data_IF_729855793653
#
_entry.id   IF_729855793653
#
_cell.length_a   1.000
_cell.length_b   1.000
_cell.length_c   1.000
_cell.angle_alpha   90.00
_cell.angle_beta   90.00
_cell.angle_gamma   90.00
#
_symmetry.space_group_name_H-M   'P 1'
#
loop_
_entity.id
_entity.type
_entity.pdbx_description
1 polymer ?
#
# COMPACT_ATOMS: atom_id res chain seq x y z
N UNK A 1 -7.41 29.10 -8.54
CA UNK A 1 -7.50 27.99 -7.33
C UNK A 1 -6.87 27.91 -6.36
N UNK A 2 -7.52 28.66 -5.21
CA UNK A 2 -7.18 28.16 -3.91
C UNK A 2 -6.36 26.97 -3.69
N UNK A 3 -5.40 27.06 -2.29
CA UNK A 3 -4.49 26.25 -2.39
C UNK A 3 -5.70 25.00 -1.81
N UNK A 4 -6.23 25.51 -0.98
CA UNK A 4 -7.51 24.36 0.02
C UNK A 4 -7.80 23.47 -1.19
N UNK A 5 -8.50 24.59 -2.44
CA UNK A 5 -9.19 23.68 -3.23
C UNK A 5 -8.40 22.37 -3.94
N UNK A 6 -6.83 22.99 -4.07
CA UNK A 6 -6.41 21.90 -5.32
C UNK A 6 -5.91 21.03 -4.46
N UNK A 7 -5.44 20.81 -3.03
CA UNK A 7 -5.28 20.23 -2.46
C UNK A 7 -6.42 19.17 -1.78
N UNK A 8 -7.53 19.87 -2.17
CA UNK A 8 -8.65 18.04 -1.54
C UNK A 8 -9.25 17.95 -3.12
N UNK A 9 -8.93 17.87 -4.30
CA UNK A 9 -8.87 17.77 -5.57
C UNK A 9 -7.99 16.79 -5.82
N UNK A 10 -6.68 17.04 -4.95
CA UNK A 10 -5.03 15.89 -4.88
C UNK A 10 -6.03 14.79 -3.79
N UNK A 11 -5.91 15.26 -3.01
CA UNK A 11 -6.67 14.53 -1.98
C UNK A 11 -8.08 13.21 -2.24
N UNK A 12 -8.71 13.72 -3.15
CA UNK A 12 -9.71 12.80 -3.72
C UNK A 12 -9.18 11.98 -5.04
N UNK A 13 -8.15 12.27 -5.70
CA UNK A 13 -7.95 11.29 -6.28
C UNK A 13 -7.09 10.62 -5.52
N UNK A 14 -5.97 11.06 -4.53
CA UNK A 14 -5.61 10.21 -3.56
C UNK A 14 -6.27 8.79 -3.01
N UNK A 15 -7.14 9.24 -2.58
CA UNK A 15 -8.02 8.28 -2.33
C UNK A 15 -8.70 7.18 -3.43
N UNK A 16 -9.02 7.81 -4.39
CA UNK A 16 -9.54 7.14 -5.11
C UNK A 16 -8.17 6.25 -6.02
N UNK A 17 -6.50 6.19 -5.87
CA UNK A 17 -5.93 5.52 -6.03
C UNK A 17 -5.67 4.21 -4.71
N UNK A 18 -5.87 4.83 -3.70
CA UNK A 18 -5.95 3.98 -2.69
C UNK A 18 -7.01 3.11 -2.58
N UNK A 19 -8.16 3.61 -2.80
CA UNK A 19 -9.32 2.39 -2.86
C UNK A 19 -8.96 1.10 -3.94
N UNK A 20 -8.34 1.76 -5.25
CA UNK A 20 -7.61 0.83 -6.30
C UNK A 20 -6.58 -0.19 -5.48
N UNK A 21 -5.61 0.61 -4.89
CA UNK A 21 -4.56 -0.50 -4.25
C UNK A 21 -5.01 -1.42 -3.44
N UNK A 22 -5.67 -1.28 -2.37
CA UNK A 22 -6.91 -1.56 -1.49
C UNK A 22 -7.73 -2.75 -2.45
N UNK A 23 -7.94 -3.04 -3.38
CA UNK A 23 -8.88 -3.71 -4.11
C UNK A 23 -7.51 -4.94 -4.56
N UNK A 24 -6.17 -4.23 -5.50
CA UNK A 24 -5.20 -4.64 -5.70
C UNK A 24 -4.79 -5.89 -4.64
N UNK A 25 -4.54 -5.46 -3.26
CA UNK A 25 -4.16 -6.44 -2.55
C UNK A 25 -5.03 -6.98 -1.81
N UNK A 26 -6.28 -7.03 -1.91
CA UNK A 26 -7.32 -7.80 -1.48
C UNK A 26 -7.24 -9.11 -2.88
N UNK A 27 -7.17 -8.80 -3.83
CA UNK A 27 -6.59 -9.58 -5.20
C UNK A 27 -5.44 -10.78 -4.97
N UNK A 28 -4.24 -9.68 -4.32
CA UNK A 28 -3.53 -10.30 -4.09
C UNK A 28 -3.50 -11.40 -3.37
N UNK A 29 -4.26 -11.39 -2.03
CA UNK A 29 -4.20 -12.35 -0.82
C UNK A 29 -5.11 -13.52 -1.07
N UNK A 30 -5.54 -14.02 -2.61
CA UNK A 30 -6.24 -14.88 -3.18
C UNK A 30 -5.87 -14.80 -4.32
N UNK A 31 -4.91 -14.53 -4.51
CA UNK A 31 -3.80 -14.82 -6.25
C UNK A 31 -3.47 -16.45 -5.91
N UNK A 32 -3.28 -16.82 -6.80
CA UNK A 32 -2.45 -17.63 -7.51
C UNK A 32 -1.07 -17.44 -7.56
N UNK A 33 -0.27 -18.26 -7.71
CA UNK A 33 1.04 -18.42 -8.56
C UNK A 33 1.42 -17.59 -9.64
N UNK A 34 0.23 -18.12 -10.67
CA UNK A 34 -0.09 -17.61 -11.42
C UNK A 34 -0.19 -16.08 -12.02
N UNK A 35 -1.14 -15.95 -10.99
CA UNK A 35 -1.76 -14.23 -11.27
C UNK A 35 -1.05 -12.99 -10.24
N UNK A 36 -0.49 -14.00 -9.27
CA UNK A 36 0.18 -12.84 -7.93
C UNK A 36 0.83 -11.70 -9.06
N UNK A 37 1.93 -11.97 -9.74
CA UNK A 37 2.65 -11.01 -10.53
C UNK A 37 1.98 -9.87 -11.24
N UNK A 38 0.72 -10.29 -11.78
CA UNK A 38 0.29 -9.20 -12.35
C UNK A 38 -0.46 -7.90 -11.42
N UNK A 39 -0.89 -8.91 -10.32
CA UNK A 39 -1.43 -7.94 -8.70
C UNK A 39 -0.42 -6.99 -8.76
N UNK A 40 1.01 -7.47 -8.50
CA UNK A 40 2.36 -7.10 -7.80
C UNK A 40 2.77 -5.78 -9.16
N UNK A 41 2.46 -5.81 -10.19
CA UNK A 41 2.29 -4.98 -10.85
C UNK A 41 1.47 -4.08 -11.25
N UNK A 42 0.25 -3.94 -10.57
CA UNK A 42 -1.09 -3.42 -10.83
C UNK A 42 -0.36 -2.16 -9.73
N UNK A 43 -0.02 -2.87 -8.48
CA UNK A 43 -0.08 -2.31 -7.42
C UNK A 43 0.99 -1.10 -7.26
N UNK A 44 2.45 -1.79 -7.70
CA UNK A 44 3.47 -1.04 -8.26
C UNK A 44 2.88 0.38 -8.78
N UNK A 45 2.38 0.29 -10.01
CA UNK A 45 2.18 1.52 -10.69
C UNK A 45 1.04 2.71 -9.87
N UNK A 46 -0.23 2.19 -9.50
CA UNK A 46 -0.83 2.68 -8.65
C UNK A 46 0.01 3.45 -7.32
N UNK A 47 1.34 2.70 -6.56
CA UNK A 47 1.97 3.57 -5.51
C UNK A 47 2.70 4.25 -6.11
N UNK A 48 3.05 4.45 -7.46
CA UNK A 48 3.86 5.56 -8.10
C UNK A 48 2.87 6.65 -8.46
N UNK A 49 1.73 6.68 -8.71
CA UNK A 49 0.61 7.44 -9.07
C UNK A 49 0.42 8.47 -7.22
N UNK A 50 0.34 7.43 -7.06
CA UNK A 50 -0.09 8.25 -5.22
C UNK A 50 1.16 8.81 -5.01
N UNK A 51 2.38 8.15 -5.20
CA UNK A 51 3.67 9.34 -4.89
C UNK A 51 3.59 10.43 -5.15
N UNK A 52 3.56 10.30 -6.48
CA UNK A 52 3.69 11.76 -7.83
C UNK A 52 2.30 12.71 -6.81
N UNK A 53 0.86 12.07 -6.26
CA UNK A 53 0.22 13.23 -6.01
C UNK A 53 0.27 13.56 -4.26
N UNK A 54 1.10 12.85 -3.79
CA UNK A 54 1.83 12.88 -2.53
C UNK A 54 2.90 14.33 -2.67
N UNK A 55 3.42 13.97 -3.41
CA UNK A 55 4.86 15.20 -4.13
C UNK A 55 4.26 16.51 -4.25
N UNK A 56 2.76 16.16 -4.92
CA UNK A 56 2.48 17.80 -5.75
C UNK A 56 1.84 18.45 -3.65
N UNK A 57 1.59 17.56 -3.28
CA UNK A 57 0.40 17.79 -2.20
C UNK A 57 1.77 19.03 -1.03
N UNK A 58 2.96 17.77 -0.85
CA UNK A 58 4.00 18.71 -0.18
C UNK A 58 4.69 19.55 -0.87
N UNK A 59 4.80 19.77 -2.20
CA UNK A 59 5.26 21.53 -2.95
C UNK A 59 4.33 22.43 -2.60
N UNK A 60 3.17 21.81 -2.30
CA UNK A 60 1.74 22.92 -1.97
C UNK A 60 2.37 23.57 -0.90
N UNK A 61 2.56 22.57 0.36
CA UNK A 61 2.50 23.03 1.58
C UNK A 61 4.21 23.54 1.77
N UNK A 62 4.97 23.38 0.72
CA UNK A 62 6.26 24.29 1.24
C UNK A 62 6.05 25.36 0.67
N UNK A 63 5.43 26.01 -0.26
CA UNK A 63 5.07 27.05 -1.02
C UNK A 63 4.06 27.93 0.00
N UNK A 64 3.59 27.28 0.94
CA UNK A 64 2.26 28.52 1.51
C UNK A 64 2.36 28.42 3.03
N UNK A 65 3.30 27.51 3.71
CA UNK A 65 3.45 27.75 4.80
C UNK A 65 2.27 27.25 5.96
N UNK A 66 1.05 26.76 5.45
CA UNK A 66 0.11 26.84 6.42
C UNK A 66 -0.08 25.35 7.59
N UNK A 67 0.76 25.74 8.82
CA UNK A 67 0.71 24.10 9.37
C UNK A 67 -1.11 23.89 9.67
N UNK A 68 -1.65 24.58 9.77
CA UNK A 68 -3.23 24.05 10.17
C UNK A 68 -3.94 23.50 9.20
N UNK A 69 -3.24 24.15 7.93
CA UNK A 69 -4.19 23.18 6.89
C UNK A 69 -2.92 21.57 6.72
N UNK A 70 -1.75 21.46 7.16
CA UNK A 70 -1.10 20.68 7.16
C UNK A 70 -1.23 19.44 8.05
N UNK A 71 -1.29 20.08 9.41
CA UNK A 71 -1.90 18.97 10.64
C UNK A 71 -3.20 18.43 10.44
N UNK A 72 -4.09 19.03 9.52
CA UNK A 72 -5.60 18.61 9.33
C UNK A 72 -5.49 17.44 7.88
N UNK A 73 -4.77 17.66 6.73
CA UNK A 73 -4.64 16.32 5.95
C UNK A 73 -3.80 15.29 6.45
N UNK A 74 -2.88 15.37 7.85
CA UNK A 74 -1.95 14.85 8.34
C UNK A 74 -3.12 14.22 9.78
N UNK A 75 -4.09 14.82 9.74
CA UNK A 75 -5.08 14.22 10.65
C UNK A 75 -4.42 14.22 12.24
N UNK A 76 -3.50 14.72 12.51
CA UNK A 76 -3.36 15.09 13.70
C UNK A 76 -3.51 16.32 14.63
N UNK A 77 -4.93 16.58 14.36
CA UNK A 77 -5.88 17.63 15.44
C UNK A 77 -6.50 16.41 15.77
N UNK A 78 -7.52 17.23 16.70
CA UNK A 78 -8.63 16.38 16.97
C UNK A 78 -10.03 16.90 16.34
N UNK A 79 -10.66 15.72 15.86
CA UNK A 79 -12.10 16.16 15.08
C UNK A 79 -12.54 17.18 15.78
N UNK A 80 -13.06 17.62 17.31
CA UNK A 80 -13.61 18.63 17.32
C UNK A 80 -12.52 20.02 17.33
N UNK A 81 -11.97 20.18 16.80
CA UNK A 81 -10.82 20.94 16.67
C UNK A 81 -10.66 21.63 15.01
N UNK A 82 -11.48 20.73 14.55
CA UNK A 82 -11.01 21.03 12.60
C UNK A 82 -12.16 22.02 12.25
N UNK A 83 -11.49 22.91 11.91
CA UNK A 83 -12.38 24.52 11.13
C UNK A 83 -13.41 23.58 10.09
N UNK A 84 -14.63 24.35 10.22
CA UNK A 84 -15.52 24.20 9.20
C UNK A 84 -15.13 24.07 7.58
N UNK A 85 -13.87 24.50 7.51
CA UNK A 85 -13.94 24.88 5.85
C UNK A 85 -12.70 23.89 5.43
N UNK A 86 -12.07 23.20 6.70
CA UNK A 86 -11.26 21.89 6.49
C UNK A 86 -11.90 20.62 6.80
N UNK A 87 -13.07 21.07 6.75
CA UNK A 87 -13.60 19.39 7.44
C UNK A 87 -13.71 18.49 6.40
N UNK A 88 -14.08 18.85 5.00
CA UNK A 88 -14.08 18.10 4.01
C UNK A 88 -12.99 17.10 3.76
N UNK A 89 -11.43 18.14 3.42
CA UNK A 89 -10.14 17.61 3.53
C UNK A 89 -10.03 16.78 4.77
N UNK A 90 -10.30 17.25 6.07
CA UNK A 90 -10.20 16.30 6.80
C UNK A 90 -10.67 15.06 6.68
N UNK A 91 -12.25 14.71 6.69
CA UNK A 91 -13.09 13.51 5.87
C UNK A 91 -12.46 12.82 5.27
N UNK A 92 -11.39 13.26 4.42
CA UNK A 92 -11.17 12.73 3.14
C UNK A 92 -9.84 11.94 3.56
N UNK A 93 -9.00 12.88 3.79
CA UNK A 93 -7.69 11.93 4.65
C UNK A 93 -7.59 11.02 5.95
N UNK A 94 -9.19 11.22 6.66
CA UNK A 94 -9.58 9.94 7.03
C UNK A 94 -9.85 8.89 6.37
N UNK A 95 -10.35 8.73 5.44
CA UNK A 95 -10.63 7.47 4.47
C UNK A 95 -9.90 7.14 4.28
N UNK A 96 -8.37 7.53 3.70
CA UNK A 96 -7.46 7.52 2.90
C UNK A 96 -6.47 7.07 4.32
N UNK A 97 -6.39 7.54 5.36
CA UNK A 97 -5.54 6.73 6.53
C UNK A 97 -6.34 5.28 7.05
N UNK A 98 -7.62 4.90 6.84
CA UNK A 98 -8.77 3.92 7.05
C UNK A 98 -8.45 2.79 5.96
N UNK A 99 -7.94 3.35 4.87
CA UNK A 99 -7.25 2.58 3.89
C UNK A 99 -5.98 1.87 4.04
N UNK A 100 -5.15 3.06 4.48
CA UNK A 100 -4.01 2.45 4.96
C UNK A 100 -3.90 1.61 5.71
N UNK A 101 -5.16 1.78 6.97
CA UNK A 101 -4.53 0.83 7.86
C UNK A 101 -5.46 -1.11 7.84
N UNK A 102 -6.66 -0.93 6.59
CA UNK A 102 -6.75 -1.85 6.15
C UNK A 102 -5.75 -2.84 5.28
N UNK A 103 -4.94 -2.32 4.26
CA UNK A 103 -4.50 -2.52 3.88
C UNK A 103 -2.99 -3.28 4.36
N UNK A 104 -2.58 -2.57 5.66
CA UNK A 104 -1.66 -3.02 6.22
C UNK A 104 -1.95 -4.13 6.65
N UNK A 105 -3.07 -4.16 7.23
CA UNK A 105 -3.74 -5.83 7.89
C UNK A 105 -3.44 -6.91 6.87
N UNK A 106 -4.50 -6.21 5.46
CA UNK A 106 -4.44 -7.36 4.37
C UNK A 106 -3.05 -7.62 4.09
N UNK A 107 -1.57 -6.76 3.95
CA UNK A 107 -0.46 -7.37 3.80
C UNK A 107 -0.01 -8.19 4.78
N UNK A 108 -0.03 -7.75 6.11
CA UNK A 108 0.21 -9.02 7.05
C UNK A 108 -0.21 -10.75 7.11
N UNK A 109 -1.56 -10.76 6.06
CA UNK A 109 -2.31 -11.82 5.82
C UNK A 109 -1.33 -12.78 4.97
N UNK A 110 -1.29 -11.82 3.72
CA UNK A 110 -0.74 -12.04 2.40
C UNK A 110 0.92 -12.69 2.73
N UNK A 111 1.65 -11.80 3.84
CA UNK A 111 2.84 -12.65 4.09
C UNK A 111 2.95 -13.35 5.01
N UNK A 112 1.67 -13.64 6.04
CA UNK A 112 1.76 -15.35 6.40
C UNK A 112 1.62 -16.14 5.52
N UNK A 113 0.33 -16.15 4.58
CA UNK A 113 0.06 -16.97 3.87
C UNK A 113 1.02 -17.25 3.04
N UNK A 114 1.99 -16.41 2.20
CA UNK A 114 3.26 -16.77 1.39
C UNK A 114 3.92 -17.81 2.10
N UNK A 115 4.14 -17.20 3.60
CA UNK A 115 5.18 -18.42 4.35
C UNK A 115 4.91 -19.96 4.82
N UNK A 116 3.54 -19.88 4.81
CA UNK A 116 2.73 -21.05 4.68
C UNK A 116 2.92 -22.04 3.48
N UNK A 117 2.96 -21.62 2.64
CA UNK A 117 2.75 -22.01 1.27
C UNK A 117 4.50 -22.32 0.89
N UNK A 118 5.19 -21.51 1.47
CA UNK A 118 6.79 -21.83 1.34
C UNK A 118 7.13 -22.98 1.93
N UNK A 119 6.71 -23.27 3.48
CA UNK A 119 6.48 -24.02 4.48
C UNK A 119 6.13 -25.73 3.62
N UNK A 120 5.04 -25.41 2.85
CA UNK A 120 4.35 -26.42 2.73
C UNK A 120 5.12 -26.99 1.45
N UNK A 121 5.80 -25.90 0.56
CA UNK A 121 6.90 -26.91 -0.82
C UNK A 121 7.88 -27.26 -0.29
N UNK A 122 8.25 -26.75 0.78
CA UNK A 122 9.67 -27.51 1.26
C UNK A 122 9.32 -28.84 1.91
N UNK A 123 8.23 -29.21 2.39
CA UNK A 123 7.95 -30.39 3.19
C UNK A 123 7.63 -31.82 2.22
N UNK A 124 6.57 -31.34 0.70
CA UNK A 124 6.56 -31.92 -0.06
C UNK A 124 7.84 -32.08 -0.94
N UNK A 125 8.54 -31.44 -1.32
CA UNK A 125 10.02 -31.50 -1.72
C UNK A 125 10.97 -32.91 -1.21
N UNK A 126 10.66 -32.76 0.58
CA UNK A 126 11.36 -33.32 1.22
C UNK A 126 10.78 -34.85 0.79
N UNK A 127 9.40 -34.66 0.91
CA UNK A 127 8.53 -36.03 1.49
C UNK A 127 8.83 -36.88 -0.35
N UNK A 128 8.53 -36.44 -1.34
CA UNK A 128 8.63 -37.06 -2.63
C UNK A 128 10.33 -37.14 -2.70
N UNK A 129 11.52 -36.66 -2.24
CA UNK A 129 12.82 -36.67 -1.95
C UNK A 129 13.30 -36.61 -3.66
N UNK A 130 12.89 -35.71 -4.08
CA UNK A 130 13.29 -34.87 -5.27
C UNK A 130 14.54 -34.27 -5.11
N UNK A 131 15.41 -34.19 -6.45
CA UNK A 131 17.18 -34.10 -6.64
C UNK A 131 16.76 -33.05 -5.61
N UNK A 132 18.08 -32.94 -5.05
CA UNK A 132 18.61 -31.59 -3.92
C UNK A 132 18.95 -30.41 -5.01
N UNK A 133 19.29 -30.42 -5.99
CA UNK A 133 18.85 -29.40 -7.37
C UNK A 133 17.89 -28.71 -7.36
N UNK A 134 16.46 -29.46 -7.85
CA UNK A 134 15.76 -28.81 -7.81
C UNK A 134 14.77 -28.29 -6.68
N UNK A 135 15.17 -28.87 -5.22
CA UNK A 135 14.77 -28.22 -4.09
C UNK A 135 15.29 -26.96 -3.67
N UNK A 136 16.58 -26.53 -4.11
CA UNK A 136 17.55 -25.33 -4.17
C UNK A 136 16.91 -24.36 -4.79
N UNK A 137 16.47 -24.73 -5.95
CA UNK A 137 16.09 -23.78 -7.60
C UNK A 137 15.08 -22.59 -6.55
N UNK A 138 13.93 -23.91 -5.96
CA UNK A 138 12.62 -23.68 -5.78
C UNK A 138 13.18 -22.69 -4.33
N UNK A 139 13.65 -23.08 -3.99
CA UNK A 139 13.92 -22.32 -2.15
C UNK A 139 14.77 -20.96 -2.79
N UNK A 140 15.53 -20.86 -3.71
CA UNK A 140 16.19 -19.57 -3.92
C UNK A 140 15.20 -18.66 -4.66
N UNK A 141 14.11 -19.40 -5.58
CA UNK A 141 12.99 -18.40 -6.24
C UNK A 141 11.93 -17.89 -5.31
N UNK A 142 11.85 -18.21 -4.31
CA UNK A 142 10.84 -18.32 -3.19
C UNK A 142 11.14 -17.12 -2.18
N UNK A 143 12.14 -17.29 -1.74
CA UNK A 143 12.96 -16.21 -0.86
C UNK A 143 13.36 -15.19 -1.62
N UNK A 144 13.73 -15.42 -3.08
CA UNK A 144 14.27 -14.33 -3.50
C UNK A 144 12.59 -13.25 -3.54
N UNK A 145 11.58 -13.69 -4.38
CA UNK A 145 10.18 -12.89 -4.64
C UNK A 145 10.04 -12.83 -2.67
N UNK A 146 9.98 -13.13 -2.00
CA UNK A 146 9.45 -13.19 -0.53
C UNK A 146 10.01 -11.66 -0.15
N UNK A 147 11.32 -11.87 0.02
CA UNK A 147 11.81 -10.45 0.03
C UNK A 147 11.59 -9.55 -0.82
N UNK A 148 12.07 -9.14 -1.97
CA UNK A 148 11.72 -8.35 -2.74
C UNK A 148 9.85 -7.92 -2.95
N UNK A 149 9.17 -8.71 -2.39
CA UNK A 149 8.00 -8.21 -1.82
C UNK A 149 7.89 -7.51 -0.65
N UNK A 150 8.17 -7.76 0.28
CA UNK A 150 8.19 -7.06 1.46
C UNK A 150 8.78 -5.87 1.64
N UNK A 151 9.96 -5.95 0.87
CA UNK A 151 10.81 -4.90 0.79
C UNK A 151 9.84 -3.43 -0.12
N UNK A 152 9.18 -4.10 -1.14
CA UNK A 152 8.36 -2.82 -1.76
C UNK A 152 6.84 -2.54 -1.12
N UNK A 153 6.78 -3.53 -0.10
CA UNK A 153 5.14 -2.95 0.71
C UNK A 153 6.20 -2.10 1.76
N UNK A 154 7.06 -2.30 2.18
CA UNK A 154 7.31 -1.43 3.60
C UNK A 154 7.91 -0.15 2.70
N UNK A 155 8.44 0.12 1.48
CA UNK A 155 8.62 1.45 1.18
C UNK A 155 7.46 2.04 0.82
N UNK A 156 5.99 1.67 0.57
CA UNK A 156 5.13 2.37 -0.09
C UNK A 156 3.79 2.32 0.44
N UNK A 157 3.92 1.99 1.95
CA UNK A 157 3.12 2.30 3.20
C UNK A 157 3.59 3.35 4.40
#
# INVERSE_FOLDING_TARGET
MSSKTTILKLLQKKLELFTQYEKETDNLLSATVDTMEDYITNRAAIANDIDAISCEIHNIFAANEDKILQDTVLCKCNDSKVKAEHREIYEVSKQIYAIISRVQETEKQITESMKLTRAKLKERINDTKNTPKIARYLENLTAGREDGFLSDLEKKV
#
